data_IF_192147226717
#
_entry.id   IF_192147226717
#
_cell.length_a   1.000
_cell.length_b   1.000
_cell.length_c   1.000
_cell.angle_alpha   90.00
_cell.angle_beta   90.00
_cell.angle_gamma   90.00
#
_symmetry.space_group_name_H-M   'P 1'
#
loop_
_entity.id
_entity.type
_entity.pdbx_description
1 polymer ?
#
# COMPACT_ATOMS: atom_id res chain seq x y z
N UNK A 1 -1.52 14.33 4.77
CA UNK A 1 -0.16 14.21 3.44
C UNK A 1 -0.72 12.72 2.67
N UNK A 2 -0.37 12.27 1.33
CA UNK A 2 -1.07 11.38 0.97
C UNK A 2 -0.62 9.82 1.13
N UNK A 3 -1.26 8.79 1.89
CA UNK A 3 -0.63 7.70 2.07
C UNK A 3 -1.39 6.77 0.67
N UNK A 4 -0.51 6.20 0.22
CA UNK A 4 -0.36 5.18 -1.03
C UNK A 4 -0.49 3.46 -0.05
N UNK A 5 -1.13 2.82 -0.63
CA UNK A 5 -1.77 1.92 0.15
C UNK A 5 -1.86 1.01 -0.96
N UNK A 6 -1.04 0.03 -1.34
CA UNK A 6 -0.68 -1.61 -2.10
C UNK A 6 -1.43 -2.65 -1.77
N UNK A 7 -2.22 -3.34 -2.15
CA UNK A 7 -2.97 -4.14 -1.97
C UNK A 7 -3.44 -5.47 -2.48
N UNK A 8 -3.99 -6.56 -1.85
CA UNK A 8 -4.84 -7.11 -3.12
C UNK A 8 -6.12 -6.88 -3.68
N UNK A 9 -6.62 -6.51 -5.26
CA UNK A 9 -8.09 -6.70 -5.84
C UNK A 9 -8.75 -8.01 -4.90
N UNK A 10 -8.14 -9.04 -4.67
CA UNK A 10 -9.27 -10.21 -4.42
C UNK A 10 -9.56 -10.36 -2.64
N UNK A 11 -10.65 -10.68 -1.95
CA UNK A 11 -10.54 -10.57 -0.46
C UNK A 11 -9.64 -11.72 0.38
N UNK A 12 -9.48 -12.55 -0.27
CA UNK A 12 -8.46 -13.51 0.41
C UNK A 12 -9.45 -14.30 0.59
N UNK A 13 -9.38 -15.04 2.05
CA UNK A 13 -10.19 -16.14 2.66
C UNK A 13 -10.33 -15.78 3.89
N UNK A 14 -9.06 -14.99 4.44
CA UNK A 14 -9.58 -14.47 5.83
C UNK A 14 -10.24 -13.25 6.18
N UNK A 15 -11.05 -13.35 7.07
CA UNK A 15 -12.26 -12.26 7.34
C UNK A 15 -11.46 -11.28 8.06
N UNK A 16 -10.10 -11.90 9.23
CA UNK A 16 -9.71 -10.64 10.03
C UNK A 16 -8.54 -9.46 9.05
N UNK A 17 -7.98 -10.30 7.64
CA UNK A 17 -7.89 -9.55 6.38
C UNK A 17 -8.44 -8.52 6.38
N UNK A 18 -9.94 -9.01 6.14
CA UNK A 18 -11.20 -7.82 5.46
C UNK A 18 -11.36 -6.60 5.96
N UNK A 19 -11.66 -7.10 7.32
CA UNK A 19 -11.62 -6.50 8.34
C UNK A 19 -10.61 -5.15 8.58
N UNK A 20 -9.57 -5.47 8.63
CA UNK A 20 -8.45 -4.85 8.74
C UNK A 20 -8.02 -3.89 7.54
N UNK A 21 -8.16 -4.42 6.52
CA UNK A 21 -8.23 -3.23 5.56
C UNK A 21 -9.26 -2.19 5.64
N UNK A 22 -10.55 -2.66 5.98
CA UNK A 22 -11.71 -1.56 6.22
C UNK A 22 -11.15 -0.61 7.41
N UNK A 23 -10.49 -1.04 8.46
CA UNK A 23 -9.92 -0.09 9.66
C UNK A 23 -8.99 0.27 9.23
N UNK A 24 -7.98 0.27 8.22
CA UNK A 24 -6.80 1.08 8.09
C UNK A 24 -7.46 2.10 6.82
N UNK A 25 -8.78 1.55 5.89
CA UNK A 25 -8.98 3.01 5.28
C UNK A 25 -9.46 4.06 6.30
N UNK A 26 -10.51 3.35 7.60
CA UNK A 26 -11.00 4.33 8.45
C UNK A 26 -9.96 5.54 8.94
N UNK A 27 -8.70 4.65 9.40
CA UNK A 27 -7.97 5.38 10.18
C UNK A 27 -7.31 6.35 9.17
N UNK A 28 -6.91 6.28 7.95
CA UNK A 28 -6.54 6.52 7.19
C UNK A 28 -7.76 8.60 7.03
N UNK A 29 -8.01 7.97 6.87
CA UNK A 29 -9.15 9.31 6.85
C UNK A 29 -9.44 10.10 8.10
N UNK A 30 -9.58 9.38 9.51
CA UNK A 30 -9.43 9.63 10.79
C UNK A 30 -8.76 10.84 11.27
N UNK A 31 -7.44 10.28 10.62
CA UNK A 31 -6.11 10.84 10.83
C UNK A 31 -5.77 12.54 9.91
N UNK A 32 -7.02 12.33 9.11
CA UNK A 32 -7.07 13.90 8.01
C UNK A 32 -6.28 13.47 6.85
N UNK A 33 -5.79 12.29 6.53
CA UNK A 33 -5.35 11.96 5.37
C UNK A 33 -5.49 11.49 3.93
N UNK A 34 -5.17 11.66 3.00
CA UNK A 34 -5.69 11.13 1.83
C UNK A 34 -5.25 9.71 1.45
N UNK A 35 -5.95 9.10 0.89
CA UNK A 35 -5.69 7.25 0.44
C UNK A 35 -5.97 7.81 -0.95
N UNK A 36 -4.29 6.92 -1.62
CA UNK A 36 -4.10 7.07 -2.67
C UNK A 36 -4.05 5.17 -2.76
N UNK A 37 -4.81 4.75 -4.02
CA UNK A 37 -4.66 3.24 -3.96
C UNK A 37 -5.33 2.73 -5.63
N UNK A 38 -5.25 1.73 -5.65
CA UNK A 38 -5.48 1.33 -7.24
C UNK A 38 -6.31 1.22 -8.08
N UNK A 39 -7.65 1.57 -7.03
CA UNK A 39 -8.95 2.35 -7.60
C UNK A 39 -9.74 1.59 -7.60
N UNK A 40 -9.39 0.14 -7.82
CA UNK A 40 -10.82 -1.46 -7.47
C UNK A 40 -11.73 -0.90 -6.66
N UNK A 41 -13.07 -1.30 -7.32
CA UNK A 41 -14.26 -1.31 -6.29
C UNK A 41 -14.17 -2.97 -5.34
N UNK A 42 -13.49 -3.96 -5.99
CA UNK A 42 -13.21 -5.14 -6.05
C UNK A 42 -12.10 -5.68 -4.40
N UNK A 43 -12.44 -6.73 -3.66
CA UNK A 43 -11.33 -7.24 -2.70
C UNK A 43 -11.16 -6.34 -1.75
N UNK A 44 -9.77 -6.89 -1.34
CA UNK A 44 -9.27 -5.58 -0.07
C UNK A 44 -9.44 -4.33 -0.84
N UNK A 45 -9.05 -3.90 -1.93
CA UNK A 45 -8.88 -2.28 -2.41
C UNK A 45 -10.57 -1.71 -2.06
N UNK A 46 -11.56 -2.04 -2.76
CA UNK A 46 -12.77 -1.93 -2.28
C UNK A 46 -13.57 -1.75 -0.73
N UNK A 47 -12.92 -2.76 0.08
CA UNK A 47 -12.76 -2.52 1.63
C UNK A 47 -12.25 -1.35 1.77
N UNK A 48 -10.86 -1.16 1.81
CA UNK A 48 -10.19 0.10 2.21
C UNK A 48 -10.85 1.26 1.82
N UNK A 49 -11.03 1.57 0.18
CA UNK A 49 -11.59 2.32 -0.24
C UNK A 49 -13.11 2.98 0.32
N UNK A 50 -13.71 1.99 0.71
CA UNK A 50 -14.96 1.84 1.30
C UNK A 50 -15.05 2.92 2.68
N UNK A 51 -13.79 1.78 3.73
CA UNK A 51 -13.46 2.36 4.82
C UNK A 51 -12.97 3.80 4.92
N UNK A 52 -12.55 4.02 4.15
CA UNK A 52 -12.07 5.75 4.10
C UNK A 52 -13.18 6.70 3.87
N UNK A 53 -13.79 6.31 2.46
CA UNK A 53 -14.96 7.05 2.27
C UNK A 53 -16.13 6.97 3.26
N UNK A 54 -16.35 6.28 4.23
CA UNK A 54 -17.18 6.25 5.40
C UNK A 54 -17.04 7.05 6.79
N UNK A 55 -15.98 7.24 7.01
CA UNK A 55 -15.55 8.32 7.39
C UNK A 55 -14.71 9.79 7.02
N UNK A 56 -15.78 10.13 5.19
CA UNK A 56 -15.88 11.37 4.74
C UNK A 56 -14.07 11.29 4.36
N UNK A 57 -13.55 10.52 4.02
CA UNK A 57 -12.00 10.93 3.80
C UNK A 57 -11.77 11.12 2.44
N UNK A 58 -10.35 11.49 1.92
CA UNK A 58 -10.18 12.02 0.40
C UNK A 58 -9.89 10.39 0.01
N UNK A 59 -10.23 10.28 -0.88
CA UNK A 59 -9.79 8.55 -2.17
C UNK A 59 -9.69 9.14 -3.34
N UNK A 60 -8.02 8.96 -3.54
CA UNK A 60 -7.91 9.13 -5.03
C UNK A 60 -7.41 7.67 -5.46
N UNK A 61 -8.14 6.82 -6.52
CA UNK A 61 -7.91 5.86 -7.55
C UNK A 61 -7.41 6.00 -8.41
N UNK A 62 -6.32 5.26 -8.63
CA UNK A 62 -5.32 5.55 -9.89
C UNK A 62 -4.98 4.20 -10.62
N UNK A 63 -5.82 4.14 -11.95
CA UNK A 63 -6.60 2.92 -12.99
C UNK A 63 -5.82 2.68 -14.12
N UNK A 64 -5.61 1.76 -14.52
CA UNK A 64 -5.07 1.54 -16.39
C UNK A 64 -6.23 1.81 -16.74
N UNK A 65 -6.38 2.05 -17.88
CA UNK A 65 -7.79 2.58 -18.79
C UNK A 65 -7.97 0.74 -19.16
N UNK A 66 -6.98 0.10 -18.96
CA UNK A 66 -8.01 -1.42 -19.54
C UNK A 66 -8.72 -1.48 -18.37
N UNK A 67 -8.69 -1.40 -17.26
CA UNK A 67 -9.74 -1.90 -16.18
C UNK A 67 -10.63 -0.82 -16.34
N UNK A 68 -10.81 0.37 -16.53
CA UNK A 68 -11.73 1.15 -16.68
C UNK A 68 -12.43 0.34 -16.93
N UNK A 69 -12.15 0.28 -18.79
CA UNK A 69 -13.06 -0.91 -20.15
C UNK A 69 -13.89 -1.82 -19.19
N UNK A 70 -13.55 -2.48 -18.05
CA UNK A 70 -14.28 -3.37 -17.70
C UNK A 70 -14.85 -3.34 -16.64
N UNK A 71 -14.43 -1.68 -15.87
CA UNK A 71 -16.08 -1.11 -15.02
C UNK A 71 -15.39 -1.79 -13.82
N UNK A 72 -14.43 -1.86 -13.77
CA UNK A 72 -13.46 -2.51 -12.33
C UNK A 72 -13.21 -0.97 -11.30
N UNK A 73 -13.54 0.06 -11.29
CA UNK A 73 -13.41 0.98 -10.65
C UNK A 73 -14.47 0.95 -9.38
N UNK A 74 -13.99 2.10 -8.54
CA UNK A 74 -14.90 2.71 -7.76
C UNK A 74 -15.71 3.40 -7.91
N UNK A 75 -17.29 3.78 -7.98
CA UNK A 75 -17.53 5.12 -8.54
C UNK A 75 -17.63 6.28 -7.68
N UNK A 76 -17.97 5.88 -6.65
CA UNK A 76 -18.12 7.35 -5.41
C UNK A 76 -16.61 7.22 -5.24
N UNK A 77 -14.91 7.43 -6.04
CA UNK A 77 -14.17 7.94 -5.65
C UNK A 77 -14.31 9.44 -5.16
N UNK A 78 -13.21 10.15 -4.73
CA UNK A 78 -12.65 11.85 -4.52
C UNK A 78 -12.38 12.32 -5.84
N UNK A 79 -11.53 11.56 -6.61
CA UNK A 79 -10.79 11.79 -7.69
C UNK A 79 -9.96 9.76 -8.32
N UNK A 80 -10.75 9.98 -9.99
CA UNK A 80 -9.73 8.29 -10.19
C UNK A 80 -8.97 9.26 -11.61
N UNK A 81 -7.73 8.95 -11.15
CA UNK A 81 -6.75 9.05 -12.10
C UNK A 81 -6.61 7.80 -13.62
N UNK A 82 -6.87 8.19 -14.56
CA UNK A 82 -6.84 7.16 -15.57
C UNK A 82 -5.33 7.25 -16.51
N UNK A 83 -4.35 6.42 -16.20
CA UNK A 83 -3.44 6.09 -16.55
C UNK A 83 -3.41 4.81 -18.01
N UNK A 84 -2.51 5.66 -19.15
CA UNK A 84 -2.25 4.85 -20.14
C UNK A 84 -1.56 2.80 -20.06
N UNK A 85 -0.91 2.95 -19.34
CA UNK A 85 0.45 1.95 -18.88
C UNK A 85 0.12 1.46 -17.56
N UNK A 86 0.65 0.67 -16.83
CA UNK A 86 1.00 0.13 -15.64
C UNK A 86 1.84 0.63 -14.86
N UNK A 87 2.70 0.91 -15.75
CA UNK A 87 4.65 1.64 -15.37
C UNK A 87 3.97 3.10 -15.03
N UNK A 88 3.55 3.97 -15.58
CA UNK A 88 2.58 5.28 -15.55
C UNK A 88 1.95 4.96 -14.32
N UNK A 89 0.68 4.15 -14.27
CA UNK A 89 0.34 4.22 -12.90
C UNK A 89 0.95 3.98 -11.70
N UNK A 90 2.06 3.01 -11.81
CA UNK A 90 2.99 2.68 -10.70
C UNK A 90 4.18 4.11 -10.39
N UNK A 91 4.48 4.98 -11.53
CA UNK A 91 5.00 6.16 -11.54
C UNK A 91 4.26 7.45 -10.57
N UNK A 92 3.08 7.33 -11.24
CA UNK A 92 2.32 8.67 -10.43
C UNK A 92 1.93 8.50 -8.83
N UNK A 93 1.36 6.54 -8.64
CA UNK A 93 1.34 6.41 -7.16
C UNK A 93 3.00 6.92 -6.47
N UNK A 94 3.95 6.53 -6.87
CA UNK A 94 4.67 6.69 -6.06
C UNK A 94 5.86 8.50 -5.88
N UNK A 95 5.13 9.05 -7.37
CA UNK A 95 5.23 10.15 -7.50
C UNK A 95 4.19 10.76 -6.14
N UNK A 96 3.12 10.85 -6.00
CA UNK A 96 2.14 11.81 -5.64
C UNK A 96 2.35 11.09 -4.00
N UNK A 97 2.35 9.74 -3.40
CA UNK A 97 2.92 9.38 -2.11
C UNK A 97 3.86 9.93 -1.14
N UNK A 98 3.48 10.51 -0.12
CA UNK A 98 4.29 11.20 1.11
C UNK A 98 4.61 9.84 2.27
N UNK A 99 3.81 8.18 2.31
CA UNK A 99 4.00 7.21 2.44
C UNK A 99 3.46 5.95 2.03
N UNK A 100 4.14 5.04 2.52
CA UNK A 100 4.06 3.99 1.08
C UNK A 100 3.41 2.47 2.86
N UNK A 101 2.18 1.95 2.41
CA UNK A 101 1.99 0.85 2.92
C UNK A 101 1.66 -0.12 1.89
N UNK A 102 2.24 -1.23 2.23
CA UNK A 102 1.73 -2.67 2.17
C UNK A 102 1.27 -3.44 2.51
N UNK A 103 0.08 -3.58 2.24
CA UNK A 103 -0.63 -4.61 2.81
C UNK A 103 -0.84 -6.12 2.15
N UNK A 104 -1.31 -7.39 2.96
CA UNK A 104 -1.29 -8.34 2.23
C UNK A 104 -1.64 -8.68 0.78
N UNK A 105 -1.18 -9.44 -0.30
CA UNK A 105 -1.65 -9.34 -1.44
C UNK A 105 -0.53 -9.86 -2.44
N UNK A 106 -0.82 -10.22 -3.71
CA UNK A 106 -0.11 -11.06 -4.41
C UNK A 106 1.10 -10.50 -4.92
N UNK A 107 0.98 -11.13 -6.71
CA UNK A 107 2.55 -10.29 -7.20
C UNK A 107 2.16 -9.03 -7.62
N UNK A 108 1.25 -8.35 -7.67
CA UNK A 108 1.35 -6.63 -8.42
C UNK A 108 1.70 -6.11 -6.79
N UNK A 109 1.38 -6.52 -5.89
CA UNK A 109 1.36 -5.83 -4.53
C UNK A 109 3.20 -6.02 -4.27
N UNK A 110 3.56 -7.10 -4.31
CA UNK A 110 5.25 -7.74 -4.37
C UNK A 110 5.82 -6.10 -5.54
N UNK A 111 5.30 -6.22 -6.66
CA UNK A 111 6.09 -5.33 -7.51
C UNK A 111 5.99 -4.02 -7.04
N UNK A 112 4.73 -3.83 -6.93
CA UNK A 112 4.25 -1.72 -6.78
C UNK A 112 5.60 -1.80 -5.21
N UNK A 113 5.51 -2.64 -3.54
CA UNK A 113 6.41 -2.29 -2.83
C UNK A 113 7.61 -2.39 -3.16
N UNK A 114 8.10 -3.44 -3.82
CA UNK A 114 9.74 -3.94 -4.20
C UNK A 114 10.28 -2.22 -4.84
N UNK A 115 9.44 -1.72 -5.35
CA UNK A 115 9.92 -0.33 -6.25
C UNK A 115 10.22 0.80 -5.37
N UNK A 116 9.08 0.86 -4.36
CA UNK A 116 9.66 1.80 -2.90
C UNK A 116 10.73 1.00 -1.46
N UNK A 117 10.62 -0.29 -1.87
CA UNK A 117 11.53 -0.57 -0.96
C UNK A 117 13.30 -0.33 -1.45
N UNK A 118 13.26 -0.44 -2.95
CA UNK A 118 14.57 -0.29 -3.94
C UNK A 118 15.09 1.17 -3.53
N UNK A 119 14.11 2.06 -3.64
CA UNK A 119 14.65 3.45 -3.54
C UNK A 119 14.70 3.44 -1.93
N UNK A 120 14.23 3.28 -0.88
CA UNK A 120 14.55 3.73 0.26
C UNK A 120 15.60 2.86 0.22
N UNK A 121 16.31 1.75 -0.21
CA UNK A 121 17.43 1.00 0.66
C UNK A 121 18.77 1.72 -0.23
N UNK A 122 18.43 2.50 -1.38
CA UNK A 122 19.40 3.34 -2.41
C UNK A 122 19.91 4.59 -1.49
N UNK A 123 18.73 5.08 -0.58
CA UNK A 123 18.73 6.30 -0.01
C UNK A 123 17.70 7.59 -1.18
N UNK A 124 17.09 7.03 -2.41
CA UNK A 124 16.38 7.67 -3.42
C UNK A 124 14.96 8.68 -2.59
N UNK A 125 14.55 7.62 -1.52
CA UNK A 125 13.23 8.17 -1.01
C UNK A 125 14.01 7.84 0.67
N UNK A 126 13.33 9.07 1.53
CA UNK A 126 13.37 8.82 2.87
C UNK A 126 11.72 8.87 3.47
N UNK A 127 10.69 8.52 2.45
CA UNK A 127 9.42 8.29 2.96
C UNK A 127 9.00 6.81 3.72
N UNK A 128 7.99 7.36 4.26
CA UNK A 128 7.58 5.89 5.30
C UNK A 128 7.34 4.42 4.41
N UNK A 129 8.26 3.34 4.64
CA UNK A 129 7.56 2.55 3.62
C UNK A 129 7.63 0.82 4.93
N UNK A 130 6.01 0.94 4.75
CA UNK A 130 5.76 0.03 6.13
C UNK A 130 4.90 -1.79 5.25
N UNK A 131 5.71 -2.40 5.73
CA UNK A 131 5.02 -3.63 5.48
C UNK A 131 3.91 -4.16 6.66
N UNK A 132 3.01 -4.17 6.10
CA UNK A 132 1.88 -4.39 7.70
C UNK A 132 1.68 -6.29 7.75
N UNK A 133 2.23 -6.92 8.14
CA UNK A 133 2.85 -8.21 8.61
C UNK A 133 1.86 -8.71 9.24
N UNK A 134 0.33 -8.51 9.08
CA UNK A 134 -0.87 -9.33 9.48
C UNK A 134 -0.47 -10.79 9.33
N UNK A 135 -0.39 -11.70 10.44
CA UNK A 135 -0.41 -12.99 10.88
C UNK A 135 0.90 -13.77 10.59
N UNK A 136 2.14 -12.55 10.04
CA UNK A 136 3.52 -12.97 9.65
C UNK A 136 3.32 -13.02 8.07
N UNK A 137 2.11 -12.65 7.30
CA UNK A 137 2.69 -12.85 6.32
C UNK A 137 3.21 -12.56 5.41
N UNK A 138 3.98 -11.21 5.60
CA UNK A 138 5.68 -11.17 5.36
C UNK A 138 6.93 -11.77 5.55
N UNK A 139 6.49 -12.99 6.07
CA UNK A 139 7.71 -13.35 6.83
C UNK A 139 8.51 -13.84 6.34
N UNK A 140 8.38 -14.19 5.13
CA UNK A 140 9.08 -14.95 3.95
C UNK A 140 9.79 -13.92 3.45
N UNK A 141 9.44 -12.39 3.10
CA UNK A 141 9.70 -11.65 2.02
C UNK A 141 10.95 -10.96 3.63
N UNK A 142 10.67 -10.80 4.57
CA UNK A 142 11.40 -10.69 5.79
C UNK A 142 12.34 -11.40 5.77
N UNK A 143 12.44 -12.68 6.04
CA UNK A 143 13.62 -13.48 5.70
C UNK A 143 14.69 -13.76 4.76
N UNK A 144 13.98 -12.83 3.15
CA UNK A 144 14.41 -13.06 2.37
C UNK A 144 15.54 -11.88 2.30
N UNK A 145 15.14 -10.29 3.09
CA UNK A 145 15.98 -9.91 3.14
C UNK A 145 16.98 -9.52 4.12
N UNK A 146 16.68 -10.48 5.32
CA UNK A 146 17.78 -10.62 6.05
C UNK A 146 19.20 -11.89 5.68
N UNK A 147 18.53 -12.72 4.63
CA UNK A 147 19.41 -13.84 3.47
C UNK A 147 20.16 -12.92 2.91
N UNK A 148 19.87 -12.05 2.28
CA UNK A 148 20.49 -11.27 1.62
C UNK A 148 21.62 -9.80 2.11
N UNK A 149 21.28 -9.74 3.26
CA UNK A 149 22.17 -9.26 4.40
C UNK A 149 23.19 -10.15 4.58
N UNK A 150 22.62 -11.39 5.20
CA UNK A 150 24.01 -12.65 5.54
C UNK A 150 24.70 -12.75 4.10
N UNK A 151 24.49 -13.26 3.20
CA UNK A 151 25.12 -13.03 1.77
C UNK A 151 25.93 -12.01 1.57
N UNK A 152 26.09 -10.56 1.93
CA UNK A 152 26.42 -9.75 1.43
C UNK A 152 25.90 -9.12 -0.06
N UNK A 153 24.77 -8.72 -0.44
CA UNK A 153 23.85 -8.36 -0.96
C UNK A 153 23.21 -7.04 -1.04
N UNK A 154 23.06 -7.00 0.62
CA UNK A 154 22.38 -5.36 1.11
C UNK A 154 23.27 -5.44 2.85
N UNK A 155 22.89 -4.48 3.17
CA UNK A 155 23.42 -4.28 4.81
C UNK A 155 22.69 -4.02 5.65
N UNK A 156 22.14 -3.99 6.87
CA UNK A 156 21.13 -3.34 8.00
C UNK A 156 21.03 -1.88 7.70
N UNK A 157 21.91 -1.26 7.53
CA UNK A 157 21.71 -0.09 6.85
C UNK A 157 20.77 0.59 5.83
N UNK A 158 21.18 -0.35 4.87
CA UNK A 158 20.20 -0.35 3.67
C UNK A 158 18.66 -0.35 3.99
N UNK A 159 18.12 -1.69 4.63
CA UNK A 159 16.92 -2.33 5.37
C UNK A 159 16.42 -1.50 6.27
N UNK A 160 17.12 -0.04 6.88
CA UNK A 160 16.92 0.60 8.44
C UNK A 160 15.53 1.60 8.05
N UNK A 161 15.10 1.57 6.29
CA UNK A 161 13.99 2.34 5.71
C UNK A 161 12.67 1.66 5.70
N UNK A 162 13.09 0.23 5.67
CA UNK A 162 12.03 -0.53 5.33
C UNK A 162 11.74 -1.06 6.57
N UNK A 163 10.10 -0.92 7.00
CA UNK A 163 9.20 -0.98 8.25
C UNK A 163 8.54 -2.19 8.28
N UNK A 164 8.45 -3.37 8.80
CA UNK A 164 7.20 -4.34 9.13
C UNK A 164 6.81 -4.26 10.62
N UNK A 165 5.26 -3.87 10.66
CA UNK A 165 4.46 -4.29 11.67
C UNK A 165 3.47 -4.79 11.58
N UNK A 166 2.57 -5.52 13.29
CA UNK A 166 1.90 -6.51 12.97
C UNK A 166 0.48 -5.94 13.05
N UNK A 167 0.29 -4.46 12.93
CA UNK A 167 -1.53 -4.31 13.72
C UNK A 167 -1.12 -2.75 12.52
N UNK A 168 -2.79 -2.24 12.26
CA UNK A 168 -3.04 -1.32 11.54
C UNK A 168 -2.82 -0.24 11.99
N UNK A 169 -3.16 -0.41 13.16
CA UNK A 169 -2.73 0.99 14.26
C UNK A 169 -1.11 1.39 14.12
N UNK A 170 -0.24 0.44 14.17
CA UNK A 170 1.09 0.21 14.57
C UNK A 170 1.52 0.93 13.20
N UNK A 171 1.29 0.82 12.08
CA UNK A 171 1.69 1.15 10.47
C UNK A 171 0.41 2.72 10.36
N UNK A 172 -0.50 3.05 11.39
CA UNK A 172 -0.63 4.41 11.37
C UNK A 172 0.20 5.49 11.92
N UNK A 173 1.03 4.89 13.16
CA UNK A 173 1.94 5.66 14.00
C UNK A 173 3.15 5.74 13.22
N UNK A 174 3.53 4.62 12.26
CA UNK A 174 4.87 4.37 11.52
C UNK A 174 5.01 5.61 10.96
N UNK A 175 3.41 5.87 9.67
CA UNK A 175 3.50 6.37 8.31
C UNK A 175 3.02 7.77 8.89
N UNK A 176 2.48 8.17 10.51
CA UNK A 176 2.22 9.90 10.82
C UNK A 176 3.28 10.34 11.77
N UNK A 177 4.58 9.56 11.89
CA UNK A 177 5.87 9.42 12.75
C UNK A 177 5.51 10.26 14.40
N UNK A 178 4.92 9.04 14.46
CA UNK A 178 5.05 9.35 16.05
C UNK A 178 5.12 7.80 16.94
#
# INVERSE_FOLDING_TARGET
>A
MNIVVYLGASDGFDAEFQDAATRLGEMIAESGNTLVYGGSKSGLMGRLAIGALSKGGRVIGIEPRIFIDDERQLDDLTELIVTDTFTERKTKMKEMGDAFIAFPGGTGTLDEISEIMCDTSLGFSSKPCVLLNLDGYYDGLKALLSKAVEKGYSSEKRLSGITFCSSVEEAMELVNGN
#
